data_IF_798112186486
#
_entry.id   IF_798112186486
#
_cell.length_a   1.000
_cell.length_b   1.000
_cell.length_c   1.000
_cell.angle_alpha   90.00
_cell.angle_beta   90.00
_cell.angle_gamma   90.00
#
_symmetry.space_group_name_H-M   'P 1'
#
loop_
_entity.id
_entity.type
_entity.pdbx_description
1 polymer ?
#
# COMPACT_ATOMS: atom_id res chain seq x y z
N UNK A 1 -2.71 27.87 -20.12
CA UNK A 1 -2.88 26.84 -21.16
C UNK A 1 -3.46 25.36 -20.80
N UNK A 2 -3.93 24.78 -21.53
CA UNK A 2 -5.12 23.26 -21.74
C UNK A 2 -3.96 22.61 -21.82
N UNK A 3 -3.57 22.22 -20.48
CA UNK A 3 -2.64 20.42 -20.52
C UNK A 3 -3.38 19.97 -21.43
N UNK A 4 -2.83 19.38 -22.41
CA UNK A 4 -3.54 18.48 -23.73
C UNK A 4 -3.51 16.96 -22.36
N UNK A 5 -4.80 16.53 -22.36
CA UNK A 5 -4.90 15.36 -21.94
C UNK A 5 -4.25 14.03 -22.77
N UNK A 6 -3.78 13.78 -21.90
CA UNK A 6 -2.40 12.61 -22.34
C UNK A 6 -3.42 11.73 -23.03
N UNK A 7 -3.18 11.11 -24.38
CA UNK A 7 -4.25 9.99 -24.76
C UNK A 7 -3.56 8.93 -24.37
N UNK A 8 -4.76 7.88 -23.95
CA UNK A 8 -4.43 6.58 -23.36
C UNK A 8 -5.43 5.70 -23.87
N UNK A 9 -5.20 4.67 -23.98
CA UNK A 9 -6.16 2.96 -24.17
C UNK A 9 -6.78 3.05 -22.84
N UNK A 10 -8.36 2.84 -23.29
CA UNK A 10 -8.90 2.30 -21.94
C UNK A 10 -8.69 1.15 -21.42
N UNK A 11 -8.89 0.47 -22.52
CA UNK A 11 -8.26 -0.73 -21.76
C UNK A 11 -7.14 -1.55 -23.48
N UNK A 12 -6.18 -1.60 -23.01
CA UNK A 12 -5.02 -2.15 -23.90
C UNK A 12 -4.83 -3.42 -24.01
N UNK A 13 -6.07 -3.96 -25.12
CA UNK A 13 -6.78 -5.07 -26.02
C UNK A 13 -5.70 -5.83 -26.68
N UNK A 14 -4.36 -4.90 -27.11
CA UNK A 14 -3.21 -5.45 -27.82
C UNK A 14 -2.44 -6.28 -26.77
N UNK A 15 -2.22 -5.67 -25.78
CA UNK A 15 -1.28 -6.38 -24.68
C UNK A 15 -2.39 -7.30 -23.85
N UNK A 16 -3.37 -7.08 -23.99
CA UNK A 16 -4.44 -8.49 -23.33
C UNK A 16 -4.53 -10.13 -24.24
N UNK A 17 -4.45 -9.35 -25.69
CA UNK A 17 -4.28 -10.47 -26.27
C UNK A 17 -3.29 -11.13 -26.48
N UNK A 18 -2.32 -10.29 -26.15
CA UNK A 18 -0.68 -11.34 -26.64
C UNK A 18 -0.12 -11.67 -25.47
N UNK A 19 -0.44 -11.10 -23.94
CA UNK A 19 0.22 -11.49 -22.71
C UNK A 19 -0.55 -12.46 -21.88
N UNK A 20 -2.03 -11.60 -22.25
CA UNK A 20 -3.19 -11.63 -21.46
C UNK A 20 -3.11 -13.93 -21.01
N UNK A 21 -2.97 -14.01 -21.71
CA UNK A 21 -3.65 -15.76 -21.56
C UNK A 21 -2.22 -16.44 -21.12
N UNK A 22 -1.03 -15.92 -21.58
CA UNK A 22 0.26 -16.34 -21.27
C UNK A 22 0.32 -17.31 -19.57
N UNK A 23 0.72 -18.41 -19.27
CA UNK A 23 1.43 -18.74 -18.15
C UNK A 23 2.47 -17.93 -17.63
N UNK A 24 2.42 -17.61 -16.48
CA UNK A 24 3.13 -16.51 -15.34
C UNK A 24 4.45 -16.08 -15.79
N UNK A 25 5.16 -17.92 -15.80
CA UNK A 25 6.57 -18.07 -16.35
C UNK A 25 6.72 -17.42 -18.01
N UNK A 26 6.25 -17.86 -19.02
CA UNK A 26 6.06 -17.24 -19.82
C UNK A 26 6.36 -16.03 -20.17
N UNK A 27 4.83 -15.46 -19.61
CA UNK A 27 4.97 -13.89 -19.96
C UNK A 27 6.04 -12.99 -18.97
N UNK A 28 6.32 -13.50 -17.82
CA UNK A 28 7.25 -12.59 -17.29
C UNK A 28 8.86 -12.50 -18.11
N UNK A 29 8.87 -13.86 -18.50
CA UNK A 29 10.43 -14.28 -19.83
C UNK A 29 9.88 -13.15 -21.23
N UNK A 30 8.94 -12.86 -21.40
CA UNK A 30 8.55 -12.12 -22.86
C UNK A 30 8.45 -10.55 -22.29
N UNK A 31 7.77 -10.42 -21.13
CA UNK A 31 8.40 -9.09 -20.07
C UNK A 31 9.72 -8.68 -20.10
N UNK A 32 10.85 -9.47 -19.92
CA UNK A 32 12.18 -8.90 -19.80
C UNK A 32 12.70 -8.92 -21.23
N UNK A 33 12.17 -10.04 -21.98
CA UNK A 33 13.06 -9.94 -23.20
C UNK A 33 12.71 -9.18 -24.17
N UNK A 34 11.51 -8.91 -24.78
CA UNK A 34 10.68 -8.70 -25.58
C UNK A 34 10.77 -7.01 -25.12
N UNK A 35 9.97 -6.24 -24.00
CA UNK A 35 10.07 -4.92 -23.21
C UNK A 35 10.98 -4.14 -22.89
N UNK A 36 11.89 -5.18 -22.52
CA UNK A 36 13.03 -4.86 -21.68
C UNK A 36 12.93 -4.62 -20.09
N UNK A 37 11.90 -5.03 -19.46
CA UNK A 37 11.01 -4.40 -18.27
C UNK A 37 12.03 -5.31 -17.28
N UNK A 38 12.01 -4.96 -15.98
CA UNK A 38 13.06 -5.17 -14.76
C UNK A 38 11.87 -5.73 -14.10
N UNK A 39 11.64 -7.29 -13.57
CA UNK A 39 11.10 -8.02 -12.92
C UNK A 39 12.25 -8.76 -12.48
N UNK A 40 11.78 -8.57 -10.77
CA UNK A 40 12.13 -9.59 -9.79
C UNK A 40 11.74 -11.12 -9.68
N UNK A 41 12.12 -11.50 -8.66
CA UNK A 41 12.09 -13.06 -8.60
C UNK A 41 10.65 -13.55 -8.14
N UNK A 42 9.94 -14.67 -8.38
CA UNK A 42 9.11 -15.01 -7.91
C UNK A 42 7.86 -14.32 -7.79
N UNK A 43 7.51 -13.47 -8.78
CA UNK A 43 7.12 -12.51 -9.50
C UNK A 43 6.19 -13.20 -10.52
N UNK A 44 4.52 -13.10 -9.91
CA UNK A 44 3.31 -13.93 -10.42
C UNK A 44 2.44 -13.30 -11.33
N UNK A 45 2.06 -13.59 -12.05
CA UNK A 45 0.79 -12.83 -13.01
C UNK A 45 -0.31 -13.76 -12.86
N UNK A 46 -1.79 -14.07 -12.76
CA UNK A 46 -3.11 -14.52 -12.52
C UNK A 46 -3.37 -14.08 -14.08
N UNK A 47 -4.35 -14.95 -14.72
CA UNK A 47 -4.75 -14.93 -15.89
C UNK A 47 -5.26 -13.71 -16.41
N UNK A 48 -4.89 -12.86 -17.59
CA UNK A 48 -5.41 -11.89 -17.99
C UNK A 48 -4.76 -10.55 -16.87
N UNK A 49 -3.98 -10.58 -16.14
CA UNK A 49 -3.41 -10.05 -15.35
C UNK A 49 -2.02 -9.40 -16.19
N UNK A 50 -1.70 -8.06 -16.63
CA UNK A 50 -0.89 -7.57 -17.47
C UNK A 50 -0.72 -6.41 -16.89
N UNK A 51 0.72 -5.92 -17.37
CA UNK A 51 0.99 -4.44 -17.05
C UNK A 51 1.70 -4.01 -17.90
N UNK A 52 1.39 -2.64 -18.18
CA UNK A 52 1.99 -1.92 -19.67
C UNK A 52 2.45 -0.92 -19.20
N UNK A 53 3.76 -0.38 -19.84
CA UNK A 53 4.35 1.09 -19.37
C UNK A 53 5.34 1.06 -20.65
N UNK A 54 5.93 2.23 -20.57
CA UNK A 54 7.36 2.50 -21.08
C UNK A 54 8.57 1.90 -20.65
N UNK A 55 8.86 2.30 -18.80
CA UNK A 55 9.45 2.10 -18.42
C UNK A 55 8.75 1.66 -16.88
N UNK A 56 9.19 0.31 -16.90
CA UNK A 56 9.02 -0.99 -15.89
C UNK A 56 10.09 -1.26 -15.13
N UNK A 57 9.45 -1.33 -13.62
CA UNK A 57 10.53 -1.71 -12.67
C UNK A 57 9.22 -2.58 -11.53
N UNK A 58 9.34 -4.47 -11.73
CA UNK A 58 8.73 -5.03 -10.79
C UNK A 58 9.62 -5.86 -9.87
N UNK A 59 9.10 -5.88 -7.95
CA UNK A 59 10.49 -6.12 -7.57
C UNK A 59 9.93 -7.62 -7.53
N UNK A 60 10.29 -8.30 -6.09
CA UNK A 60 10.65 -9.53 -5.84
C UNK A 60 9.46 -10.40 -5.10
N UNK A 61 8.69 -11.14 -5.52
CA UNK A 61 7.18 -11.94 -4.80
C UNK A 61 6.15 -10.92 -5.54
N UNK A 62 6.15 -9.74 -6.34
CA UNK A 62 4.96 -8.89 -6.62
C UNK A 62 4.03 -10.06 -7.39
N UNK A 63 2.28 -9.96 -6.69
CA UNK A 63 1.31 -10.73 -7.47
C UNK A 63 0.81 -9.59 -8.39
N UNK A 64 0.29 -10.23 -9.57
CA UNK A 64 -0.89 -8.99 -10.50
C UNK A 64 -2.21 -10.23 -10.90
N UNK A 65 -3.14 -9.67 -9.84
CA UNK A 65 -4.16 -10.93 -9.54
C UNK A 65 -4.75 -10.79 -10.75
N UNK A 66 -5.79 -11.88 -10.88
CA UNK A 66 -6.51 -12.24 -12.41
C UNK A 66 -7.27 -11.26 -13.07
N UNK A 67 -7.12 -10.75 -14.18
CA UNK A 67 -7.73 -9.73 -15.37
C UNK A 67 -7.33 -8.03 -14.74
N UNK A 68 -6.42 -8.31 -13.41
CA UNK A 68 -5.61 -6.82 -13.36
C UNK A 68 -5.14 -6.19 -14.52
N UNK A 69 -5.40 -4.90 -14.00
CA UNK A 69 -4.41 -4.01 -15.36
C UNK A 69 -3.54 -2.78 -14.86
N UNK A 70 -2.23 -3.10 -14.88
CA UNK A 70 -1.84 -1.67 -14.05
C UNK A 70 -1.19 -1.32 -15.57
N UNK A 71 -1.22 0.13 -16.15
CA UNK A 71 -0.88 0.70 -16.76
C UNK A 71 -0.71 2.28 -16.91
N UNK A 72 0.66 2.68 -17.38
CA UNK A 72 1.74 4.06 -17.03
C UNK A 72 2.81 3.76 -17.94
N UNK A 73 3.12 5.33 -18.06
CA UNK A 73 4.09 5.94 -18.45
C UNK A 73 5.39 4.96 -18.38
N UNK A 74 5.40 5.48 -16.43
CA UNK A 74 6.74 4.68 -15.54
C UNK A 74 5.78 4.02 -14.67
N UNK A 75 6.25 2.80 -14.18
CA UNK A 75 5.83 1.57 -13.09
C UNK A 75 6.54 1.27 -12.58
N UNK A 76 6.47 1.79 -10.91
CA UNK A 76 7.61 0.62 -9.93
C UNK A 76 6.55 0.25 -8.82
N UNK A 77 6.98 -1.16 -8.92
CA UNK A 77 6.29 -2.06 -8.00
C UNK A 77 7.25 -2.75 -6.88
N UNK A 78 7.25 -2.37 -5.39
CA UNK A 78 7.99 -2.80 -4.62
C UNK A 78 8.42 -3.87 -4.43
N UNK A 79 9.10 -4.89 -4.28
CA UNK A 79 9.16 -6.71 -3.37
C UNK A 79 7.62 -6.58 -2.70
N UNK A 80 7.09 -7.75 -2.63
CA UNK A 80 6.02 -8.28 -1.67
C UNK A 80 5.07 -7.99 -2.08
N UNK A 81 4.40 -6.85 -3.15
CA UNK A 81 3.24 -5.95 -3.28
C UNK A 81 2.74 -6.93 -4.16
N UNK A 82 0.92 -5.93 -4.05
CA UNK A 82 0.18 -6.90 -5.00
C UNK A 82 -1.21 -6.31 -5.83
N UNK A 83 -1.31 -6.50 -6.63
CA UNK A 83 -2.80 -5.95 -7.32
C UNK A 83 -3.33 -7.26 -7.12
N UNK A 84 -5.10 -7.15 -6.50
CA UNK A 84 -5.63 -7.99 -6.32
C UNK A 84 -6.71 -7.76 -8.10
N UNK A 85 -7.59 -8.98 -7.83
CA UNK A 85 -8.52 -9.17 -9.08
C UNK A 85 -8.91 -8.15 -9.88
N UNK A 86 -9.35 -8.21 -10.63
CA UNK A 86 -10.14 -7.05 -11.45
C UNK A 86 -9.79 -5.92 -10.85
N UNK A 87 -8.39 -5.36 -10.24
CA UNK A 87 -8.08 -4.21 -9.80
C UNK A 87 -7.71 -3.46 -11.53
N UNK A 88 -7.81 -1.98 -11.51
CA UNK A 88 -7.54 -1.67 -13.20
C UNK A 88 -6.90 0.07 -12.48
N UNK A 89 -5.50 0.04 -12.23
CA UNK A 89 -4.82 1.04 -12.04
C UNK A 89 -3.79 1.69 -13.52
N UNK A 90 -4.59 2.93 -13.87
CA UNK A 90 -4.13 3.68 -15.18
C UNK A 90 -3.61 4.96 -14.47
N UNK A 91 -2.49 5.64 -14.54
CA UNK A 91 -1.93 6.84 -14.25
C UNK A 91 -0.33 6.75 -15.16
N UNK A 92 -0.01 8.21 -14.92
CA UNK A 92 0.84 8.20 -15.86
C UNK A 92 2.30 7.89 -15.01
N UNK A 93 2.30 8.08 -13.92
CA UNK A 93 3.48 7.54 -13.03
C UNK A 93 2.55 6.94 -12.19
N UNK A 94 3.07 5.64 -11.74
CA UNK A 94 2.79 4.66 -10.90
C UNK A 94 3.54 4.63 -9.48
N UNK A 95 3.34 4.26 -8.67
CA UNK A 95 4.61 3.95 -7.69
C UNK A 95 3.89 3.69 -6.68
N UNK A 96 4.39 1.86 -6.15
CA UNK A 96 3.69 1.07 -5.20
C UNK A 96 5.16 1.12 -4.27
N UNK A 97 5.27 1.40 -3.34
CA UNK A 97 6.07 0.72 -1.58
C UNK A 97 6.32 -0.46 -1.61
N UNK A 98 7.11 -0.87 -0.55
CA UNK A 98 7.44 -2.19 -0.56
C UNK A 98 6.01 -3.08 0.36
N UNK A 99 5.73 -4.15 -0.20
CA UNK A 99 4.64 -4.36 0.71
C UNK A 99 3.30 -4.05 0.72
N UNK A 100 2.92 -3.10 -0.77
CA UNK A 100 1.74 -2.34 -0.88
C UNK A 100 0.47 -2.94 -1.14
N UNK A 101 -0.57 -3.55 -0.73
CA UNK A 101 -1.53 -3.94 -1.17
C UNK A 101 -2.70 -3.68 -1.46
N UNK A 102 -2.82 -3.67 -3.00
CA UNK A 102 -4.21 -3.22 -3.56
C UNK A 102 -5.06 -4.32 -3.53
N UNK A 103 -6.38 -4.34 -3.12
CA UNK A 103 -7.51 -5.54 -3.03
C UNK A 103 -7.94 -5.45 -4.10
N UNK A 104 -9.12 -6.18 -4.17
CA UNK A 104 -9.69 -6.67 -5.38
C UNK A 104 -10.91 -5.29 -5.70
N UNK A 105 -11.00 -5.35 -7.17
CA UNK A 105 -12.00 -4.41 -7.81
C UNK A 105 -11.65 -2.77 -7.18
N UNK A 106 -10.10 -2.48 -7.32
CA UNK A 106 -9.94 -1.16 -6.82
C UNK A 106 -9.46 -0.30 -8.06
N UNK A 107 -10.83 0.75 -8.08
CA UNK A 107 -10.20 1.66 -9.72
C UNK A 107 -9.34 2.54 -9.62
N UNK A 108 -8.16 2.86 -9.49
CA UNK A 108 -7.18 3.78 -9.93
C UNK A 108 -7.01 4.51 -11.57
N UNK A 109 -7.87 5.67 -11.59
CA UNK A 109 -7.81 6.38 -12.92
C UNK A 109 -9.02 7.48 -13.21
N UNK A 110 -8.52 8.54 -14.54
CA UNK A 110 -9.47 8.82 -14.68
C UNK A 110 -9.00 9.41 -15.78
N UNK A 111 -9.32 11.22 -16.01
CA UNK A 111 -8.75 12.01 -17.08
C UNK A 111 -7.26 11.70 -16.59
N UNK A 112 -6.02 12.24 -17.45
CA UNK A 112 -5.05 12.73 -17.11
C UNK A 112 -4.19 13.54 -17.67
N UNK A 113 -3.24 14.50 -17.48
CA UNK A 113 -2.05 14.99 -17.32
C UNK A 113 -0.60 14.80 -17.41
N UNK A 114 0.18 15.43 -17.38
CA UNK A 114 1.65 14.97 -17.90
C UNK A 114 1.92 14.78 -16.06
N UNK A 115 1.59 15.65 -15.75
CA UNK A 115 1.84 15.15 -14.02
C UNK A 115 0.66 14.49 -13.13
N UNK A 116 -0.22 13.91 -13.81
CA UNK A 116 -0.86 12.87 -13.66
C UNK A 116 -0.01 11.81 -12.00
N UNK A 117 -0.09 11.86 -10.97
CA UNK A 117 0.94 10.52 -10.45
C UNK A 117 0.18 9.70 -9.26
N UNK A 118 0.01 8.25 -8.94
CA UNK A 118 -0.33 7.72 -8.08
C UNK A 118 0.64 6.60 -7.45
N UNK A 119 1.36 7.82 -5.86
CA UNK A 119 1.91 7.37 -5.24
C UNK A 119 1.65 6.30 -4.28
N UNK A 120 1.50 5.35 -3.77
CA UNK A 120 1.17 4.58 -2.79
C UNK A 120 2.39 4.26 -1.79
N UNK A 121 2.74 4.52 -0.83
CA UNK A 121 3.78 4.11 0.68
C UNK A 121 4.08 2.84 0.40
N UNK A 122 4.65 2.24 1.61
CA UNK A 122 5.27 1.22 1.68
C UNK A 122 4.67 0.12 3.07
N UNK A 123 4.33 -1.03 2.97
CA UNK A 123 2.89 -1.46 4.00
C UNK A 123 1.77 -0.91 3.88
N UNK A 124 1.35 -0.35 3.10
CA UNK A 124 -0.15 0.24 2.72
C UNK A 124 -0.94 -1.16 2.50
N UNK A 125 -2.45 -0.82 2.39
CA UNK A 125 -3.57 -1.56 1.94
C UNK A 125 -4.79 -0.97 1.93
N UNK A 126 -4.90 -0.74 -0.06
CA UNK A 126 -6.20 -0.20 -0.21
C UNK A 126 -7.39 -1.60 -0.33
N UNK A 127 -8.29 -1.69 0.55
CA UNK A 127 -8.95 -2.38 0.27
C UNK A 127 -9.90 -2.30 -0.90
N UNK A 128 -11.13 -3.23 -0.86
CA UNK A 128 -12.30 -3.34 -2.63
C UNK A 128 -13.35 -2.12 -2.45
N UNK A 129 -13.23 -2.10 -4.21
CA UNK A 129 -14.12 -1.27 -4.15
C UNK A 129 -13.64 0.28 -3.95
N UNK A 130 -12.10 0.12 -3.90
CA UNK A 130 -12.17 1.92 -3.92
C UNK A 130 -11.73 2.55 -5.17
N UNK A 131 -12.31 3.79 -5.45
CA UNK A 131 -11.83 4.56 -6.33
C UNK A 131 -11.33 5.41 -6.10
N UNK A 132 -9.78 5.80 -6.93
CA UNK A 132 -9.34 7.06 -6.91
C UNK A 132 -8.96 7.43 -8.25
N UNK A 133 -9.02 8.84 -8.12
CA UNK A 133 -9.11 9.89 -9.42
C UNK A 133 -7.54 10.88 -9.13
N UNK A 134 -6.42 10.28 -9.40
CA UNK A 134 -5.21 11.02 -9.66
C UNK A 134 -4.72 11.51 -11.41
N UNK A 135 -6.40 13.06 -11.22
CA UNK A 135 -6.05 13.64 -12.58
C UNK A 135 -5.01 14.73 -12.43
N UNK A 136 -4.82 15.18 -10.73
CA UNK A 136 -3.51 15.61 -10.08
C UNK A 136 -3.20 14.84 -9.15
N UNK A 137 -2.20 14.83 -8.80
CA UNK A 137 -1.22 13.51 -7.91
C UNK A 137 -2.00 13.65 -6.77
N UNK A 138 -1.99 11.71 -6.78
CA UNK A 138 -2.38 11.41 -4.89
C UNK A 138 -1.14 10.81 -4.47
N UNK A 139 -0.96 11.10 -3.56
CA UNK A 139 0.17 10.78 -2.68
C UNK A 139 -0.56 9.90 -1.32
N UNK A 140 -0.09 8.56 -1.06
CA UNK A 140 -0.54 7.95 0.18
C UNK A 140 0.84 7.51 0.99
N UNK A 141 0.91 7.89 2.25
CA UNK A 141 2.37 7.62 3.17
C UNK A 141 2.40 6.45 3.65
N UNK A 142 3.26 5.80 3.98
CA UNK A 142 3.93 4.39 4.60
C UNK A 142 2.63 4.06 5.55
N UNK A 143 2.43 2.76 5.52
CA UNK A 143 1.60 2.44 6.66
C UNK A 143 0.12 2.85 6.80
N UNK A 144 -0.35 3.56 6.00
CA UNK A 144 -1.84 3.90 5.20
C UNK A 144 -2.71 3.07 5.28
N UNK A 145 -3.61 3.11 5.79
CA UNK A 145 -4.44 1.89 5.24
C UNK A 145 -5.97 2.63 4.60
N UNK A 146 -6.39 2.41 3.97
CA UNK A 146 -7.88 2.63 3.14
C UNK A 146 -8.77 1.52 3.15
N UNK A 147 -9.77 1.90 3.78
CA UNK A 147 -11.16 0.92 3.92
C UNK A 147 -11.67 0.84 2.04
N UNK A 148 -12.55 -0.05 2.27
CA UNK A 148 -13.41 -0.17 0.79
C UNK A 148 -14.61 0.81 0.61
N UNK A 149 -14.92 1.05 -0.63
CA UNK A 149 -15.45 2.06 -1.00
C UNK A 149 -15.14 3.36 -0.81
N UNK A 150 -14.09 3.71 -0.63
CA UNK A 150 -13.19 4.78 -0.66
C UNK A 150 -13.24 6.04 -1.76
N UNK A 151 -13.71 6.85 -1.63
CA UNK A 151 -13.64 7.35 -2.98
C UNK A 151 -12.56 9.00 -2.67
N UNK A 152 -11.80 9.29 -3.68
CA UNK A 152 -10.55 10.03 -3.12
C UNK A 152 -9.92 10.03 -4.51
N UNK A 153 -10.81 12.10 -4.96
CA UNK A 153 -10.78 12.62 -5.86
C UNK A 153 -9.91 13.94 -6.25
N UNK A 154 -9.18 14.19 -6.97
CA UNK A 154 -8.69 15.59 -7.35
C UNK A 154 -8.61 16.43 -8.14
N UNK A 155 -10.39 16.42 -8.74
CA UNK A 155 -10.83 17.44 -9.36
C UNK A 155 -12.80 17.37 -9.05
N UNK A 156 -12.78 18.27 -9.66
CA UNK A 156 -14.25 18.30 -9.71
C UNK A 156 -14.70 19.90 -10.59
N UNK A 157 -15.40 19.96 -11.36
CA UNK A 157 -15.55 20.41 -12.85
C UNK A 157 -17.07 20.20 -13.49
N UNK A 158 -18.08 20.78 -13.43
CA UNK A 158 -19.04 20.34 -14.75
C UNK A 158 -19.78 21.79 -15.24
N UNK A 159 -19.73 22.40 -14.67
CA UNK A 159 -20.89 23.44 -14.60
C UNK A 159 -19.51 24.81 -15.03
N UNK A 160 -20.51 25.63 -16.30
CA UNK A 160 -19.06 26.43 -16.34
C UNK A 160 -18.51 27.77 -16.00
N UNK A 161 -16.74 27.66 -15.80
CA UNK A 161 -16.58 28.64 -14.76
C UNK A 161 -16.97 30.14 -15.60
N UNK A 162 -17.01 29.91 -16.60
CA UNK A 162 -17.39 31.45 -17.17
C UNK A 162 -18.57 32.15 -16.54
N UNK A 163 -19.36 31.33 -15.97
CA UNK A 163 -20.82 31.56 -15.33
C UNK A 163 -20.28 31.41 -13.60
N UNK A 164 -18.90 31.89 -13.14
CA UNK A 164 -18.70 31.78 -11.86
C UNK A 164 -18.59 30.26 -10.99
N UNK A 165 -19.08 28.76 -11.63
CA UNK A 165 -18.61 28.08 -10.85
C UNK A 165 -17.38 27.21 -10.37
N UNK A 166 -17.39 27.07 -9.15
CA UNK A 166 -16.07 26.02 -9.13
C UNK A 166 -15.37 25.62 -10.14
N UNK A 167 -14.26 25.34 -10.25
CA UNK A 167 -13.38 23.98 -11.46
C UNK A 167 -11.98 24.22 -10.19
N UNK A 168 -12.25 22.86 -9.60
CA UNK A 168 -10.90 22.45 -8.72
C UNK A 168 -10.28 21.30 -9.46
N UNK A 169 -8.90 21.25 -9.56
CA UNK A 169 -7.80 20.15 -9.92
C UNK A 169 -6.88 20.74 -9.15
N UNK A 170 -6.84 19.64 -7.90
CA UNK A 170 -5.67 20.34 -6.90
C UNK A 170 -5.37 18.68 -6.02
N UNK A 171 -3.96 18.52 -6.14
CA UNK A 171 -3.44 17.42 -5.40
C UNK A 171 -3.69 16.89 -4.13
N UNK A 172 -4.16 15.61 -3.72
CA UNK A 172 -4.55 14.87 -2.84
C UNK A 172 -3.53 14.10 -2.33
N UNK A 173 -2.93 14.61 -0.49
CA UNK A 173 -1.44 14.07 -0.02
C UNK A 173 -2.41 13.60 1.21
N UNK A 174 -2.27 12.12 1.71
CA UNK A 174 -2.30 11.35 2.99
C UNK A 174 -0.92 10.84 3.23
N UNK A 175 -0.70 11.46 4.51
CA UNK A 175 0.68 11.29 5.69
C UNK A 175 1.02 9.55 5.60
N UNK A 176 1.65 9.72 6.87
CA UNK A 176 1.87 8.10 7.03
C UNK A 176 0.94 7.75 8.10
N UNK A 177 0.61 6.61 8.17
CA UNK A 177 -0.19 6.30 9.32
C UNK A 177 -1.47 6.47 9.15
N UNK A 178 -2.16 6.96 8.23
CA UNK A 178 -3.47 7.54 7.83
C UNK A 178 -4.26 6.25 7.95
N UNK A 179 -5.91 6.13 8.50
CA UNK A 179 -6.38 5.52 8.67
C UNK A 179 -7.58 6.37 7.61
N UNK A 180 -8.06 5.90 6.69
CA UNK A 180 -9.55 6.17 6.31
C UNK A 180 -9.90 4.51 6.35
N UNK A 181 -11.32 4.39 7.46
CA UNK A 181 -11.82 3.42 7.12
C UNK A 181 -13.33 3.51 6.18
N UNK A 182 -14.26 3.03 6.00
CA UNK A 182 -15.29 2.29 4.86
C UNK A 182 -15.78 3.77 4.55
N UNK A 183 -15.83 3.78 3.54
CA UNK A 183 -17.10 4.78 2.23
C UNK A 183 -16.45 6.52 2.88
N UNK A 184 -15.31 6.85 3.26
CA UNK A 184 -14.54 7.96 3.27
C UNK A 184 -14.38 8.79 2.10
N UNK A 185 -14.74 10.26 1.88
CA UNK A 185 -14.87 10.86 0.32
C UNK A 185 -13.38 11.66 0.91
N UNK A 186 -12.62 11.94 -0.31
CA UNK A 186 -11.73 12.90 0.07
C UNK A 186 -11.83 14.09 -1.33
N UNK A 187 -12.06 15.16 -0.84
CA UNK A 187 -12.23 16.35 -2.01
C UNK A 187 -10.68 16.71 -2.11
N UNK A 188 -10.70 17.17 -3.95
CA UNK A 188 -10.02 18.22 -4.28
C UNK A 188 -8.74 19.06 -3.04
N UNK A 189 -7.22 18.98 -3.45
CA UNK A 189 -6.90 19.85 -2.30
C UNK A 189 -6.99 19.27 -1.33
N UNK A 190 -7.24 18.45 -1.00
CA UNK A 190 -7.35 18.24 0.41
C UNK A 190 -5.89 17.26 1.23
N UNK A 191 -5.66 17.94 2.62
CA UNK A 191 -4.59 17.24 2.75
C UNK A 191 -4.99 16.18 4.39
N UNK A 192 -4.52 15.23 4.73
CA UNK A 192 -4.55 14.57 6.00
C UNK A 192 -2.99 14.49 6.92
N UNK A 193 -2.86 14.58 7.40
CA UNK A 193 -1.77 14.48 8.68
C UNK A 193 -0.99 12.86 9.08
N UNK A 194 -0.09 12.77 9.48
CA UNK A 194 0.44 11.69 9.94
C UNK A 194 -0.12 11.21 11.06
N UNK A 195 -0.40 9.89 10.95
CA UNK A 195 -1.07 9.65 12.21
C UNK A 195 -2.72 9.58 12.71
N UNK A 196 -3.18 10.02 11.31
CA UNK A 196 -4.70 10.64 11.47
C UNK A 196 -5.59 9.74 11.04
N UNK A 197 -6.94 9.60 11.44
CA UNK A 197 -8.24 8.65 11.85
C UNK A 197 -8.84 9.79 10.97
N UNK A 198 -10.20 9.32 9.56
CA UNK A 198 -10.72 10.01 9.74
C UNK A 198 -12.03 8.77 9.45
N UNK A 199 -13.45 9.55 10.71
CA UNK A 199 -14.24 8.48 10.61
C UNK A 199 -14.72 7.81 9.40
N UNK A 200 -15.96 6.45 9.84
CA UNK A 200 -16.52 5.99 8.45
C UNK A 200 -17.71 7.05 7.81
N UNK A 201 -17.55 6.98 6.86
CA UNK A 201 -18.78 7.61 6.18
C UNK A 201 -18.82 9.19 6.13
N UNK A 202 -17.28 9.49 6.14
CA UNK A 202 -17.22 10.90 6.63
C UNK A 202 -16.52 11.91 5.28
N UNK A 203 -16.19 13.03 4.97
CA UNK A 203 -15.94 13.96 3.90
C UNK A 203 -14.96 14.74 4.23
N UNK A 204 -13.95 14.57 3.57
CA UNK A 204 -12.33 15.37 3.70
C UNK A 204 -12.65 16.29 3.10
N UNK A 205 -12.48 17.68 3.24
CA UNK A 205 -12.17 18.94 2.55
C UNK A 205 -11.77 19.50 3.18
N UNK A 206 -10.27 20.05 2.81
CA UNK A 206 -9.29 20.58 2.97
C UNK A 206 -8.20 19.74 4.19
N UNK A 207 -7.68 20.43 5.01
CA UNK A 207 -6.77 20.23 5.62
C UNK A 207 -6.84 19.59 7.04
N UNK A 208 -6.78 18.46 7.56
CA UNK A 208 -6.77 17.75 8.76
C UNK A 208 -5.57 17.54 9.04
N UNK A 209 -5.47 18.28 11.11
CA UNK A 209 -3.99 17.99 10.74
C UNK A 209 -3.59 16.78 11.37
N UNK A 210 -2.52 16.59 11.82
CA UNK A 210 -1.46 15.00 12.06
C UNK A 210 -2.20 14.36 13.30
N UNK A 211 -2.10 13.33 13.95
CA UNK A 211 -2.71 13.22 15.11
C UNK A 211 -4.12 13.24 15.17
N UNK A 212 -4.89 13.48 14.27
CA UNK A 212 -6.31 13.77 14.67
C UNK A 212 -7.14 12.61 14.93
N UNK A 213 -8.11 12.48 14.53
CA UNK A 213 -9.80 12.09 14.84
C UNK A 213 -10.46 12.96 13.97
N UNK A 214 -10.73 12.55 12.98
CA UNK A 214 -12.06 13.76 12.55
C UNK A 214 -12.96 12.70 11.79
N UNK A 215 -14.02 13.55 11.98
CA UNK A 215 -15.38 12.84 12.07
C UNK A 215 -16.65 13.33 11.37
N UNK A 216 -17.40 13.31 10.40
CA UNK A 216 -18.94 13.88 9.57
C UNK A 216 -18.34 14.66 8.12
N UNK A 217 -19.57 14.89 7.94
CA UNK A 217 -19.74 15.55 6.34
C UNK A 217 -20.08 17.04 6.35
N UNK A 218 -18.95 18.29 6.15
CA UNK A 218 -17.42 17.86 6.24
C UNK A 218 -17.18 17.36 7.52
N UNK A 219 -16.05 16.50 7.58
CA UNK A 219 -15.33 15.94 8.71
C UNK A 219 -14.73 17.40 9.79
N UNK A 220 -14.34 17.03 10.90
CA UNK A 220 -14.16 17.91 11.98
C UNK A 220 -13.16 17.31 13.06
N UNK A 221 -12.48 17.96 13.40
CA UNK A 221 -11.45 17.37 14.53
C UNK A 221 -12.37 17.36 15.18
N UNK A 222 -12.44 16.34 16.43
CA UNK A 222 -12.74 15.74 17.71
C UNK A 222 -12.25 15.18 18.49
N UNK A 223 -10.69 14.75 18.06
CA UNK A 223 -9.66 15.15 19.31
C UNK A 223 -8.25 14.87 18.78
N UNK A 224 -7.13 15.48 18.98
CA UNK A 224 -6.10 16.06 18.85
C UNK A 224 -4.93 15.23 19.69
N UNK A 225 -3.77 15.67 18.87
CA UNK A 225 -2.76 15.42 20.23
C UNK A 225 -2.75 16.31 21.32
N UNK A 226 -2.23 16.49 22.42
CA UNK A 226 -1.79 15.33 22.77
C UNK A 226 -2.03 13.43 23.01
N UNK A 227 -3.60 13.95 23.15
CA UNK A 227 -4.68 12.84 23.31
C UNK A 227 -4.80 11.75 22.91
N UNK A 228 -4.63 12.17 21.51
CA UNK A 228 -4.53 11.26 20.44
C UNK A 228 -3.34 11.30 19.45
N UNK A 229 -3.11 9.96 19.02
CA UNK A 229 -3.22 8.52 19.82
C UNK A 229 -2.92 8.56 21.35
N UNK A 230 -3.60 7.79 22.30
CA UNK A 230 -2.95 7.51 23.40
C UNK A 230 -1.84 6.70 23.06
N UNK A 231 -0.69 7.20 24.19
CA UNK A 231 0.93 6.59 24.32
C UNK A 231 0.33 5.49 25.13
N UNK A 232 0.75 4.67 24.98
CA UNK A 232 1.37 3.34 25.48
C UNK A 232 2.60 3.27 26.33
N UNK A 233 2.62 2.58 27.48
CA UNK A 233 3.86 2.50 27.98
C UNK A 233 4.55 1.20 27.75
N UNK A 234 6.11 1.12 27.82
CA UNK A 234 6.71 -0.06 27.44
C UNK A 234 5.91 -1.60 27.68
N UNK A 235 5.71 -1.68 28.94
CA UNK A 235 4.86 -3.04 29.23
C UNK A 235 3.09 -2.86 28.82
N UNK A 236 2.58 -1.98 28.52
CA UNK A 236 1.04 -2.03 27.69
C UNK A 236 1.50 -2.34 26.27
N UNK A 237 2.49 -1.93 25.69
CA UNK A 237 3.11 -2.18 24.44
C UNK A 237 3.42 -4.22 24.28
N UNK A 238 4.83 -4.05 25.27
CA UNK A 238 4.98 -6.11 25.48
C UNK A 238 3.78 -6.69 25.72
N UNK A 239 2.95 -6.56 26.51
CA UNK A 239 1.24 -6.96 26.76
C UNK A 239 0.69 -6.83 25.77
N UNK A 240 0.57 -6.08 24.59
CA UNK A 240 -0.08 -6.10 23.17
C UNK A 240 0.59 -7.39 22.18
N UNK A 241 2.08 -6.34 21.99
CA UNK A 241 2.45 -7.69 21.05
C UNK A 241 2.28 -9.35 21.48
N UNK A 242 2.40 -9.42 22.76
CA UNK A 242 1.86 -11.34 23.80
C UNK A 242 1.06 -11.02 23.44
N UNK A 243 -0.50 -10.98 23.88
CA UNK A 243 -1.60 -11.31 23.03
C UNK A 243 -1.58 -11.28 21.25
N UNK A 244 -0.81 -10.29 20.59
CA UNK A 244 -1.02 -10.54 19.34
C UNK A 244 -0.74 -11.76 18.70
N UNK A 245 0.66 -12.36 19.02
CA UNK A 245 1.60 -13.37 19.53
C UNK A 245 0.71 -14.48 18.99
N UNK A 246 0.11 -14.28 20.62
CA UNK A 246 -1.02 -15.60 21.13
C UNK A 246 -2.01 -15.50 19.95
N UNK A 247 -2.57 -14.89 19.55
CA UNK A 247 -3.57 -14.70 19.03
C UNK A 247 -3.37 -15.59 16.78
N UNK A 248 -1.82 -15.05 17.18
CA UNK A 248 -1.64 -15.63 15.52
C UNK A 248 -0.95 -17.05 15.51
N UNK A 249 -0.47 -17.27 16.67
CA UNK A 249 -0.51 -18.96 17.00
C UNK A 249 -2.11 -19.01 16.90
N UNK A 250 -2.99 -19.25 17.71
CA UNK A 250 -4.10 -19.80 17.28
C UNK A 250 -4.62 -19.66 15.95
N UNK A 251 -5.05 -19.03 15.17
CA UNK A 251 -4.65 -18.76 13.58
C UNK A 251 -3.98 -19.67 13.39
N UNK A 252 -2.79 -19.60 12.97
CA UNK A 252 -1.67 -21.06 12.34
C UNK A 252 -2.14 -22.19 13.09
N UNK A 253 -2.13 -22.08 13.66
CA UNK A 253 -2.77 -23.49 14.52
C UNK A 253 -4.09 -24.17 14.16
N UNK A 254 -5.01 -23.28 13.80
CA UNK A 254 -6.32 -23.41 13.40
C UNK A 254 -6.27 -23.71 11.93
N UNK A 255 -5.19 -23.33 11.02
CA UNK A 255 -4.62 -23.51 9.52
C UNK A 255 -3.91 -24.79 9.31
N UNK A 256 -4.35 -25.26 10.47
CA UNK A 256 -2.96 -27.00 10.45
C UNK A 256 -1.69 -26.59 10.58
N UNK A 257 -1.25 -25.48 11.29
CA UNK A 257 0.52 -25.04 11.14
C UNK A 257 0.80 -25.48 12.68
N UNK A 258 1.69 -26.19 13.09
CA UNK A 258 2.14 -26.88 14.12
C UNK A 258 3.34 -25.46 14.80
N UNK A 259 2.84 -25.35 16.09
CA UNK A 259 3.63 -24.33 17.06
C UNK A 259 4.61 -24.51 17.71
N UNK A 260 5.54 -24.46 17.71
CA UNK A 260 6.57 -24.74 18.90
C UNK A 260 7.93 -23.57 19.54
N UNK A 261 8.45 -23.80 20.38
CA UNK A 261 9.36 -22.98 20.87
C UNK A 261 11.18 -23.75 20.15
N UNK A 262 11.97 -22.78 19.66
CA UNK A 262 13.01 -23.14 19.13
C UNK A 262 14.41 -22.43 19.63
N UNK A 263 14.31 -21.86 21.07
CA UNK A 263 15.08 -20.99 21.81
C UNK A 263 14.75 -19.12 21.91
N UNK A 264 15.42 -18.52 21.63
CA UNK A 264 14.19 -17.31 21.30
C UNK A 264 13.48 -17.16 20.11
N UNK A 265 13.27 -18.23 19.47
CA UNK A 265 12.54 -18.14 17.74
C UNK A 265 10.97 -19.12 18.58
N UNK A 266 9.90 -18.38 18.13
CA UNK A 266 8.93 -19.13 17.94
C UNK A 266 9.28 -20.18 16.38
N UNK A 267 8.57 -20.82 16.50
CA UNK A 267 8.76 -21.78 15.55
C UNK A 267 7.86 -22.48 14.84
N UNK A 268 7.35 -22.14 13.59
CA UNK A 268 6.23 -23.08 12.78
C UNK A 268 6.53 -23.82 11.56
N UNK A 269 5.37 -24.80 11.51
CA UNK A 269 5.51 -26.14 10.55
C UNK A 269 4.44 -26.23 9.80
N UNK A 270 4.72 -26.23 8.70
CA UNK A 270 3.05 -26.83 7.79
C UNK A 270 3.67 -27.20 6.47
N UNK A 271 3.32 -28.96 6.66
CA UNK A 271 3.65 -29.41 5.79
C UNK A 271 5.40 -29.97 5.75
N UNK A 272 5.64 -29.51 4.44
CA UNK A 272 7.28 -29.79 4.76
C UNK A 272 7.68 -28.16 4.30
N UNK A 273 7.04 -27.15 4.78
CA UNK A 273 7.40 -25.56 4.74
C UNK A 273 8.03 -25.83 6.00
N UNK A 274 8.87 -24.59 6.95
CA UNK A 274 8.58 -24.27 8.10
C UNK A 274 9.45 -22.73 8.06
N UNK A 275 9.67 -21.94 8.80
CA UNK A 275 9.71 -20.47 9.47
C UNK A 275 9.63 -20.40 10.60
N UNK A 276 10.16 -19.43 11.31
CA UNK A 276 11.11 -18.84 12.65
C UNK A 276 10.34 -17.42 12.36
N UNK A 277 9.60 -16.78 14.02
CA UNK A 277 9.59 -15.37 13.99
C UNK A 277 10.48 -15.77 15.40
N UNK A 278 11.12 -14.71 15.56
CA UNK A 278 12.06 -13.74 16.38
C UNK A 278 11.58 -12.57 16.87
N UNK A 279 11.03 -12.49 18.39
CA UNK A 279 10.47 -11.22 18.80
C UNK A 279 11.51 -10.29 19.63
N UNK A 280 12.22 -9.67 18.72
CA UNK A 280 13.18 -8.70 19.63
C UNK A 280 12.73 -7.60 20.34
N UNK A 281 13.28 -7.59 21.93
CA UNK A 281 13.12 -6.91 22.55
C UNK A 281 14.58 -5.81 23.36
N UNK A 282 15.09 -5.51 22.39
CA UNK A 282 16.41 -4.88 23.00
C UNK A 282 17.80 -5.73 23.14
N UNK A 283 17.24 -7.31 22.59
CA UNK A 283 18.47 -8.14 22.58
C UNK A 283 19.60 -8.08 21.50
N UNK A 284 20.39 -8.88 21.07
CA UNK A 284 21.54 -8.51 19.62
C UNK A 284 20.42 -10.14 18.70
N UNK A 285 20.31 -8.75 17.61
CA UNK A 285 19.65 -9.98 16.13
C UNK A 285 19.77 -11.58 16.82
N UNK A 286 21.22 -11.67 17.23
CA UNK A 286 21.39 -13.39 17.26
C UNK A 286 21.38 -14.46 15.48
N UNK A 287 21.67 -15.35 15.60
CA UNK A 287 21.55 -15.87 14.03
C UNK A 287 20.56 -16.17 13.47
N UNK A 288 19.78 -15.19 12.69
CA UNK A 288 18.63 -15.10 12.05
C UNK A 288 19.14 -15.94 10.38
N UNK A 289 18.11 -16.64 10.19
CA UNK A 289 18.80 -17.03 8.73
C UNK A 289 17.25 -16.32 7.55
N UNK A 290 17.73 -17.05 6.14
CA UNK A 290 16.63 -16.55 5.28
C UNK A 290 15.02 -17.36 5.62
N UNK A 291 14.22 -16.50 5.32
CA UNK A 291 12.92 -17.16 5.71
C UNK A 291 12.57 -17.18 7.45
N UNK A 292 13.04 -16.41 8.12
CA UNK A 292 13.18 -15.83 9.65
C UNK A 292 12.41 -14.74 9.28
N UNK A 293 11.60 -14.21 10.78
CA UNK A 293 10.96 -13.37 10.28
C UNK A 293 11.00 -12.72 11.58
N UNK A 294 11.58 -11.12 12.09
CA UNK A 294 11.88 -10.19 12.97
C UNK A 294 10.70 -9.38 13.25
N UNK A 295 10.45 -9.27 14.35
CA UNK A 295 9.32 -8.80 14.86
C UNK A 295 10.18 -7.97 16.30
N UNK A 296 10.11 -6.53 16.09
CA UNK A 296 10.33 -5.38 17.00
C UNK A 296 9.59 -4.31 17.23
N UNK A 297 9.67 -4.25 18.46
CA UNK A 297 8.82 -2.89 19.07
C UNK A 297 9.27 -1.68 18.92
N UNK A 298 11.10 -1.59 18.75
CA UNK A 298 11.71 -0.42 18.12
C UNK A 298 12.10 -0.41 16.63
N UNK A 299 12.72 0.88 15.82
CA UNK A 299 12.86 0.93 14.73
C UNK A 299 13.83 0.37 14.65
N UNK A 300 14.34 -0.23 13.80
CA UNK A 300 15.63 -0.73 14.03
C UNK A 300 16.86 0.18 12.88
N UNK A 301 18.04 0.02 13.21
CA UNK A 301 19.30 1.05 12.38
C UNK A 301 18.81 0.17 10.80
N UNK A 302 19.47 1.33 10.07
CA UNK A 302 19.15 1.10 8.43
C UNK A 302 19.87 0.06 8.15
N UNK A 303 21.08 0.04 8.49
CA UNK A 303 22.40 -0.63 8.67
C UNK A 303 22.03 -2.50 8.61
N UNK A 304 21.17 -2.62 9.38
CA UNK A 304 20.42 -3.60 10.00
C UNK A 304 19.39 -4.60 9.18
N UNK A 305 18.31 -3.27 8.73
CA UNK A 305 17.45 -3.49 7.82
C UNK A 305 18.33 -3.68 6.18
N UNK A 306 19.47 -3.60 5.78
CA UNK A 306 19.97 -3.75 4.78
C UNK A 306 20.79 -5.27 4.90
N UNK A 307 21.24 -5.88 6.06
CA UNK A 307 21.77 -6.74 6.19
C UNK A 307 20.38 -7.69 6.71
N UNK A 308 19.38 -7.78 7.25
CA UNK A 308 18.08 -8.83 6.99
C UNK A 308 17.81 -8.83 5.49
N UNK A 309 17.59 -7.89 4.94
CA UNK A 309 17.20 -7.50 3.61
C UNK A 309 18.12 -8.90 2.83
N UNK A 310 19.78 -8.97 2.82
CA UNK A 310 20.47 -9.32 2.07
C UNK A 310 20.54 -10.63 2.56
N UNK A 311 19.90 -10.97 3.60
CA UNK A 311 19.97 -12.53 4.52
C UNK A 311 18.59 -12.85 4.00
N UNK A 312 17.89 -12.72 3.25
CA UNK A 312 16.46 -12.91 2.83
C UNK A 312 15.70 -13.32 4.26
N UNK A 313 15.63 -11.92 5.11
CA UNK A 313 14.99 -12.35 6.51
C UNK A 313 13.74 -11.26 6.10
N UNK A 314 12.37 -11.57 6.58
CA UNK A 314 11.66 -10.20 6.76
C UNK A 314 11.43 -9.73 7.81
N UNK A 315 10.93 -8.71 8.31
CA UNK A 315 11.08 -7.67 9.23
C UNK A 315 9.56 -7.09 9.41
N UNK A 316 9.24 -6.90 10.70
CA UNK A 316 8.12 -6.05 11.11
C UNK A 316 8.68 -5.03 12.26
N UNK A 317 8.93 -3.90 12.07
CA UNK A 317 9.29 -3.09 13.41
C UNK A 317 8.31 -1.93 13.36
N UNK A 318 7.78 -2.11 14.42
CA UNK A 318 6.76 -1.29 15.27
C UNK A 318 7.38 -0.10 16.39
N UNK A 319 8.96 -0.08 15.82
CA UNK A 319 9.19 1.54 16.22
C UNK A 319 8.26 2.80 16.48
N UNK A 320 8.09 3.32 17.56
CA UNK A 320 7.00 4.61 17.66
C UNK A 320 7.28 5.37 15.74
N UNK A 321 6.39 5.35 15.34
CA UNK A 321 6.52 6.26 14.14
C UNK A 321 6.03 7.40 14.30
N UNK A 322 4.86 7.81 15.41
CA UNK A 322 4.55 9.15 16.00
C UNK A 322 5.94 10.14 15.72
N UNK A 323 5.37 11.24 15.27
CA UNK A 323 6.15 12.48 15.18
C UNK A 323 6.25 13.08 16.53
N UNK A 324 7.04 12.77 17.07
CA UNK A 324 7.85 13.62 18.28
C UNK A 324 7.38 14.96 18.35
N UNK A 325 6.22 15.25 19.23
CA UNK A 325 5.69 16.97 19.03
C UNK A 325 7.81 17.40 19.13
N UNK A 326 7.33 18.26 18.03
CA UNK A 326 8.98 19.10 17.82
C UNK A 326 8.94 20.35 18.98
#
# INVERSE_FOLDING_TARGET
MAEQLVPKDRIPWRHLALFGWLPSLLKVFAYRVLLGYRIGRGVRFSFGGIVVGKSVEIGDQVEIGFLAVVQGKTIKIGRYSSVGMMSYLSCEAIEMGEDAKIREQVYVGGPQLPESRFALGSRTIILQLTSINPTKPVIIGDDTGIGGHCLIFTHGAWLSALDGYPVNYEPVTLGKSVWLPWRVFVMPGSTIGDGTVIGANSLVSGAIPANSLAVGSPAKVIRSAPEFPRRLSENERAALVQTIMAEFDRYVRYSGVTVGEQGPFRAYRFGRKAWRLLWLRGAALGSVKRGDTVLTEAALPQEMLAQLRDEGVYWLDHGVRLVRDA
#
